data_IF_919535618697
#
_entry.id   IF_919535618697
#
_cell.length_a   1.000
_cell.length_b   1.000
_cell.length_c   1.000
_cell.angle_alpha   90.00
_cell.angle_beta   90.00
_cell.angle_gamma   90.00
#
_symmetry.space_group_name_H-M   'P 1'
#
loop_
_entity.id
_entity.type
_entity.pdbx_description
1 polymer ?
#
# COMPACT_ATOMS: atom_id res chain seq x y z
N UNK A 1 -5.53 32.88 7.44
CA UNK A 1 -4.77 32.03 7.68
C UNK A 1 -5.42 31.11 8.30
N UNK A 2 -5.28 29.99 8.06
CA UNK A 2 -6.03 28.84 8.71
C UNK A 2 -5.41 28.66 10.03
N UNK A 3 -6.31 28.58 11.17
CA UNK A 3 -5.50 28.21 12.71
C UNK A 3 -5.16 26.97 13.03
N UNK A 4 -3.78 27.34 13.28
CA UNK A 4 -2.82 25.79 13.27
C UNK A 4 -3.35 24.75 14.30
N UNK A 5 -4.43 25.19 14.95
CA UNK A 5 -5.07 24.24 16.09
C UNK A 5 -6.12 23.28 15.75
N UNK A 6 -6.66 23.03 14.15
CA UNK A 6 -7.84 22.51 13.69
C UNK A 6 -6.80 21.72 12.55
N UNK A 7 -7.73 20.68 12.30
CA UNK A 7 -6.95 19.57 10.97
C UNK A 7 -8.47 19.55 10.67
N UNK A 8 -8.65 19.86 9.10
CA UNK A 8 -9.82 19.51 8.31
C UNK A 8 -10.18 18.11 8.23
N UNK A 9 -10.94 17.58 8.31
CA UNK A 9 -11.40 16.33 7.66
C UNK A 9 -12.60 16.43 6.60
N UNK A 10 -12.79 15.15 6.32
CA UNK A 10 -13.83 14.76 4.98
C UNK A 10 -15.23 14.53 6.14
N UNK A 11 -16.66 15.16 5.52
CA UNK A 11 -17.62 15.17 6.08
C UNK A 11 -18.00 13.67 6.00
N UNK A 12 -17.87 13.03 4.88
CA UNK A 12 -18.11 11.50 4.86
C UNK A 12 -17.14 10.83 5.58
N UNK A 13 -16.69 10.75 6.01
CA UNK A 13 -15.73 9.96 6.98
C UNK A 13 -16.34 10.11 8.38
N UNK A 14 -17.32 11.15 8.68
CA UNK A 14 -18.30 10.57 9.69
C UNK A 14 -19.32 9.86 9.73
N UNK A 15 -19.53 8.58 10.59
CA UNK A 15 -20.74 7.37 10.17
C UNK A 15 -21.78 8.18 11.29
N UNK A 16 -23.29 8.05 10.16
CA UNK A 16 -24.55 8.30 10.76
C UNK A 16 -24.66 7.10 11.96
N UNK A 17 -25.19 7.23 13.56
CA UNK A 17 -25.04 6.90 14.38
C UNK A 17 -24.06 6.43 14.93
N UNK A 18 -22.65 6.69 14.80
CA UNK A 18 -21.22 6.74 15.48
C UNK A 18 -21.67 7.34 16.50
N UNK A 19 -20.42 7.32 17.37
CA UNK A 19 -19.95 7.90 18.60
C UNK A 19 -18.84 8.42 18.78
N UNK A 20 -18.96 10.16 18.05
CA UNK A 20 -17.24 10.44 17.82
C UNK A 20 -16.67 10.68 19.07
N UNK A 21 -15.59 10.10 19.73
CA UNK A 21 -14.75 10.36 20.68
C UNK A 21 -13.75 11.38 20.81
N UNK A 22 -14.10 12.53 19.67
CA UNK A 22 -14.14 13.69 19.48
C UNK A 22 -14.77 14.78 19.43
N UNK A 23 -14.12 15.99 19.26
CA UNK A 23 -15.39 17.42 19.16
C UNK A 23 -15.27 17.55 17.16
N UNK A 24 -16.18 17.82 16.77
CA UNK A 24 -17.10 18.72 15.58
C UNK A 24 -16.94 19.59 15.31
N UNK A 25 -15.72 20.62 14.54
CA UNK A 25 -16.17 21.85 14.43
C UNK A 25 -16.61 22.39 12.87
N UNK A 26 -17.25 23.30 12.97
CA UNK A 26 -17.65 23.73 10.84
C UNK A 26 -16.97 25.27 11.39
N UNK A 27 -16.49 25.80 10.10
CA UNK A 27 -16.33 26.68 9.68
C UNK A 27 -16.67 28.13 9.45
N UNK A 28 -17.18 29.00 10.03
CA UNK A 28 -18.51 29.72 9.86
C UNK A 28 -17.84 30.99 8.72
N UNK A 29 -18.89 31.55 8.39
CA UNK A 29 -18.38 32.75 6.70
C UNK A 29 -17.39 34.45 7.84
N UNK A 30 -17.42 34.15 9.07
CA UNK A 30 -16.41 35.03 9.53
C UNK A 30 -15.14 34.45 10.33
N UNK A 31 -14.82 32.81 9.39
CA UNK A 31 -13.70 32.54 10.40
C UNK A 31 -13.62 31.96 11.43
N UNK A 32 -14.70 31.88 12.17
CA UNK A 32 -14.74 31.28 13.60
C UNK A 32 -14.55 30.05 13.12
N UNK A 33 -14.23 29.18 14.40
CA UNK A 33 -14.68 27.51 14.30
C UNK A 33 -15.55 27.50 15.44
N UNK A 34 -16.74 26.82 15.13
CA UNK A 34 -18.11 27.17 15.90
C UNK A 34 -17.71 25.02 16.46
N UNK A 35 -17.93 25.19 17.39
CA UNK A 35 -18.59 23.44 17.61
C UNK A 35 -19.88 23.07 17.69
N UNK A 36 -19.87 21.90 16.50
CA UNK A 36 -21.07 21.32 15.66
C UNK A 36 -21.56 19.98 16.45
N UNK A 37 -20.34 19.46 16.79
CA UNK A 37 -20.86 18.35 17.88
C UNK A 37 -19.40 18.13 18.74
N UNK A 38 -20.36 17.47 20.03
CA UNK A 38 -19.83 16.73 21.72
C UNK A 38 -19.52 15.84 21.39
N UNK A 39 -18.17 15.69 21.58
CA UNK A 39 -17.34 14.07 22.23
C UNK A 39 -18.59 13.49 22.71
N UNK A 40 -18.83 11.89 22.27
CA UNK A 40 -19.58 11.10 23.04
C UNK A 40 -20.99 11.16 22.35
N UNK A 41 -21.35 12.44 21.67
CA UNK A 41 -22.96 12.56 21.22
C UNK A 41 -23.13 11.14 19.43
N UNK A 42 -24.53 10.92 19.70
CA UNK A 42 -24.57 10.01 18.55
C UNK A 42 -24.67 11.61 17.31
N UNK A 43 -23.99 11.49 16.30
CA UNK A 43 -24.47 12.38 15.28
C UNK A 43 -25.20 11.53 14.16
N UNK A 44 -26.44 12.54 13.99
CA UNK A 44 -27.35 11.92 13.76
C UNK A 44 -27.80 12.09 11.89
N UNK A 45 -28.38 11.27 11.00
CA UNK A 45 -27.97 11.21 9.60
C UNK A 45 -28.45 12.64 9.12
N UNK A 46 -29.69 13.23 9.92
CA UNK A 46 -30.58 14.51 8.64
C UNK A 46 -29.39 15.37 9.17
N UNK A 47 -28.52 15.73 10.92
CA UNK A 47 -27.46 16.61 10.68
C UNK A 47 -26.35 16.71 9.93
N UNK A 48 -25.73 15.45 9.22
CA UNK A 48 -25.35 15.02 8.31
C UNK A 48 -25.31 15.82 7.00
N UNK A 49 -27.11 15.05 6.68
CA UNK A 49 -27.31 15.49 5.65
C UNK A 49 -27.05 17.12 5.14
N UNK A 50 -27.37 17.75 6.27
CA UNK A 50 -27.82 19.20 6.32
C UNK A 50 -26.47 19.81 6.06
N UNK A 51 -24.92 19.15 6.42
CA UNK A 51 -23.84 19.60 6.42
C UNK A 51 -23.40 19.45 4.69
N UNK A 52 -23.96 18.44 4.07
CA UNK A 52 -23.67 17.84 2.56
C UNK A 52 -24.48 19.17 2.09
N UNK A 53 -25.37 19.43 2.15
CA UNK A 53 -26.79 19.92 1.27
C UNK A 53 -26.27 21.57 1.28
N UNK A 54 -25.77 22.06 2.52
CA UNK A 54 -25.90 23.70 2.75
C UNK A 54 -24.55 23.97 3.22
N UNK A 55 -23.75 23.11 3.15
CA UNK A 55 -22.19 23.25 4.48
C UNK A 55 -21.00 23.52 3.61
N UNK A 56 -20.02 23.41 4.16
CA UNK A 56 -18.59 23.51 4.24
C UNK A 56 -18.35 22.14 3.23
N UNK A 57 -17.11 22.15 2.42
CA UNK A 57 -16.79 21.14 1.85
C UNK A 57 -16.39 19.94 3.14
N UNK A 58 -15.55 20.58 4.01
CA UNK A 58 -14.61 20.28 5.31
C UNK A 58 -15.21 20.46 6.17
N UNK A 59 -15.09 19.65 7.38
CA UNK A 59 -15.68 19.65 8.99
C UNK A 59 -13.96 19.72 9.59
N UNK A 60 -14.01 20.33 10.81
CA UNK A 60 -12.46 20.31 11.42
C UNK A 60 -12.70 19.44 13.13
N UNK A 61 -11.62 18.75 13.34
CA UNK A 61 -10.98 18.44 15.20
C UNK A 61 -10.20 19.15 15.58
N UNK A 62 -10.26 19.36 15.99
CA UNK A 62 -8.77 19.51 17.15
C UNK A 62 -7.48 18.61 16.71
N UNK A 63 -6.42 19.55 16.89
CA UNK A 63 -4.94 18.45 16.50
C UNK A 63 -4.91 17.46 17.52
N UNK A 64 -5.53 18.01 18.57
CA UNK A 64 -5.47 17.21 20.18
C UNK A 64 -5.86 15.99 20.50
N UNK A 65 -6.72 16.18 19.63
CA UNK A 65 -7.47 14.95 19.35
C UNK A 65 -7.59 14.18 18.07
N UNK A 66 -6.53 14.21 17.35
CA UNK A 66 -5.94 13.35 15.90
C UNK A 66 -6.11 11.92 16.18
N UNK A 67 -5.34 11.41 17.49
CA UNK A 67 -5.11 9.88 17.69
C UNK A 67 -6.65 9.42 17.93
N UNK A 68 -7.88 9.80 18.64
CA UNK A 68 -8.97 9.77 18.50
C UNK A 68 -9.78 9.19 16.98
N UNK A 69 -9.40 10.35 16.72
CA UNK A 69 -10.13 10.24 15.06
C UNK A 69 -9.57 9.66 14.54
N UNK A 70 -8.07 8.96 14.60
CA UNK A 70 -7.28 8.01 13.69
C UNK A 70 -8.09 6.36 14.16
N UNK A 71 -8.19 6.41 15.31
CA UNK A 71 -9.01 5.21 16.26
C UNK A 71 -10.16 5.11 15.49
N UNK A 72 -11.03 5.96 15.51
CA UNK A 72 -12.35 6.06 15.26
C UNK A 72 -12.42 5.91 13.31
N UNK A 73 -11.60 6.29 12.59
CA UNK A 73 -11.23 5.85 11.10
C UNK A 73 -10.87 4.64 11.13
N UNK A 74 -9.67 3.44 11.47
CA UNK A 74 -9.75 2.35 11.89
C UNK A 74 -10.91 1.45 11.94
N UNK A 75 -11.56 1.70 13.19
CA UNK A 75 -12.92 1.12 13.73
C UNK A 75 -13.98 1.42 12.71
N UNK A 76 -14.36 2.55 11.69
CA UNK A 76 -15.11 2.45 10.78
C UNK A 76 -14.76 2.46 9.36
N UNK A 77 -13.94 1.63 9.17
CA UNK A 77 -13.06 2.09 7.38
C UNK A 77 -14.17 1.78 6.93
N UNK A 78 -14.64 0.24 6.92
CA UNK A 78 -15.45 -0.66 6.49
C UNK A 78 -16.68 0.47 5.67
N UNK A 79 -17.48 1.01 6.85
CA UNK A 79 -18.49 1.43 6.26
C UNK A 79 -18.02 3.09 5.88
N UNK A 80 -16.54 3.60 5.92
CA UNK A 80 -16.66 4.73 5.35
C UNK A 80 -16.54 4.73 4.06
N UNK A 81 -15.51 3.61 3.66
CA UNK A 81 -15.50 2.84 2.63
C UNK A 81 -16.99 2.72 1.76
N UNK A 82 -17.56 1.97 2.09
CA UNK A 82 -18.71 1.51 1.42
C UNK A 82 -20.17 2.59 1.28
N UNK A 83 -19.80 3.92 1.55
CA UNK A 83 -20.00 5.29 1.82
C UNK A 83 -20.42 5.91 0.28
N UNK A 84 -21.81 5.50 -0.63
CA UNK A 84 -21.93 5.82 -1.68
C UNK A 84 -22.08 7.37 -1.96
N UNK A 85 -22.19 8.50 -1.08
CA UNK A 85 -22.05 9.96 -0.86
C UNK A 85 -20.39 10.34 -0.95
N UNK A 86 -19.65 9.68 -0.74
CA UNK A 86 -18.56 9.78 -0.10
C UNK A 86 -17.49 9.69 -1.55
N UNK A 87 -16.76 10.60 -2.10
CA UNK A 87 -15.84 10.91 -3.17
C UNK A 87 -14.61 9.81 -2.95
N UNK A 88 -14.87 8.87 -4.28
CA UNK A 88 -13.87 7.81 -4.70
C UNK A 88 -11.74 8.46 -3.96
N UNK A 89 -11.55 9.28 -4.18
CA UNK A 89 -10.60 10.50 -3.84
C UNK A 89 -10.67 10.42 -2.16
N UNK A 90 -11.79 10.84 -1.76
CA UNK A 90 -11.47 10.85 -0.08
C UNK A 90 -11.77 9.92 0.38
N UNK A 91 -11.95 8.65 0.19
CA UNK A 91 -12.33 7.11 0.42
C UNK A 91 -10.19 6.91 0.60
N UNK A 92 -10.09 6.83 -0.72
CA UNK A 92 -8.26 6.42 -0.81
C UNK A 92 -7.39 7.19 -0.02
N UNK A 93 -7.73 8.45 -0.03
CA UNK A 93 -7.02 9.35 1.26
C UNK A 93 -7.41 9.00 2.88
N UNK A 94 -8.57 8.52 3.24
CA UNK A 94 -8.83 8.14 4.32
C UNK A 94 -8.33 6.81 4.74
N UNK A 95 -8.57 5.75 3.50
CA UNK A 95 -7.71 4.59 3.53
C UNK A 95 -6.37 4.48 3.86
N UNK A 96 -5.15 5.35 3.12
CA UNK A 96 -4.08 5.83 3.03
C UNK A 96 -3.97 6.11 4.02
N UNK A 97 -4.77 7.31 4.88
CA UNK A 97 -4.21 7.56 6.35
C UNK A 97 -4.35 6.87 7.27
N UNK A 98 -5.54 5.36 7.29
CA UNK A 98 -5.70 4.24 7.91
C UNK A 98 -4.60 3.23 7.92
N UNK A 99 -4.35 2.71 6.52
CA UNK A 99 -3.32 2.01 6.60
C UNK A 99 -1.69 2.57 6.72
N UNK A 100 -1.24 3.74 6.86
CA UNK A 100 -0.01 4.36 7.20
C UNK A 100 0.07 4.47 8.85
N UNK A 101 -0.90 4.29 9.19
CA UNK A 101 -1.14 4.13 11.14
C UNK A 101 -1.33 2.61 11.48
N UNK A 102 -1.84 1.97 10.56
CA UNK A 102 -1.48 0.17 11.10
C UNK A 102 -0.60 -0.58 10.52
N UNK A 103 0.05 0.09 9.73
CA UNK A 103 1.59 -0.34 9.36
C UNK A 103 2.76 0.20 10.27
N UNK A 104 2.55 1.38 10.71
CA UNK A 104 3.30 1.99 11.13
C UNK A 104 3.63 1.40 13.22
N UNK A 105 2.49 1.60 13.45
CA UNK A 105 1.75 0.83 14.87
C UNK A 105 2.70 -0.90 14.90
N UNK A 106 2.56 -1.62 13.38
CA UNK A 106 2.91 -2.71 13.44
C UNK A 106 4.39 -2.42 13.63
N UNK A 107 5.54 -2.20 12.73
CA UNK A 107 6.52 -1.79 13.15
C UNK A 107 6.96 -1.43 14.45
N UNK A 108 6.13 0.08 15.22
CA UNK A 108 6.83 0.61 16.08
C UNK A 108 6.48 -0.63 17.31
N UNK A 109 5.58 -1.52 17.49
CA UNK A 109 5.10 -2.44 18.59
C UNK A 109 5.66 -3.90 18.11
N UNK A 110 6.61 -3.82 17.53
CA UNK A 110 7.44 -5.48 16.94
C UNK A 110 8.74 -5.18 17.27
N UNK A 111 9.12 -4.49 17.30
CA UNK A 111 10.44 -3.30 17.31
C UNK A 111 11.25 -3.99 18.51
N UNK A 112 10.20 -3.80 19.74
CA UNK A 112 10.95 -4.12 20.91
C UNK A 112 10.46 -5.60 20.95
N UNK A 113 9.40 -6.62 20.84
CA UNK A 113 9.63 -8.10 20.67
C UNK A 113 10.32 -8.96 19.89
N UNK A 114 11.14 -8.67 18.54
CA UNK A 114 11.59 -8.97 17.80
C UNK A 114 10.65 -9.76 16.92
N UNK A 115 9.32 -10.08 17.13
CA UNK A 115 8.37 -10.35 16.77
C UNK A 115 7.08 -9.92 16.28
N UNK A 116 6.27 -10.30 15.32
CA UNK A 116 5.00 -9.91 15.41
C UNK A 116 4.26 -9.94 15.93
N UNK A 117 3.51 -8.70 16.97
CA UNK A 117 2.61 -9.31 17.70
C UNK A 117 1.09 -9.78 16.95
N UNK A 118 0.21 -10.35 17.60
CA UNK A 118 -0.53 -11.21 17.51
C UNK A 118 -1.85 -9.97 17.16
N UNK A 119 -1.80 -8.98 17.74
CA UNK A 119 -2.72 -7.77 17.27
C UNK A 119 -2.47 -7.09 16.30
N UNK A 120 -1.23 -7.32 16.21
CA UNK A 120 -0.91 -5.97 14.66
C UNK A 120 -1.03 -7.07 13.36
N UNK A 121 -0.79 -8.08 13.33
CA UNK A 121 -1.52 -9.38 12.06
C UNK A 121 -2.42 -9.04 11.99
N UNK A 122 -3.68 -9.12 13.28
CA UNK A 122 -5.20 -8.81 13.22
C UNK A 122 -5.49 -7.78 12.50
N UNK A 123 -4.99 -6.72 12.89
CA UNK A 123 -5.54 -5.52 12.23
C UNK A 123 -4.90 -5.52 10.99
N UNK A 124 -3.81 -5.63 10.27
CA UNK A 124 -3.22 -5.83 8.96
C UNK A 124 -4.52 -6.11 8.23
N UNK A 125 -4.80 -7.53 8.67
CA UNK A 125 -5.49 -8.65 8.01
C UNK A 125 -7.30 -7.76 7.90
N UNK A 126 -7.41 -6.95 8.79
CA UNK A 126 -8.68 -6.77 8.73
C UNK A 126 -8.49 -5.22 8.06
N UNK A 127 -7.72 -4.66 7.67
CA UNK A 127 -7.49 -3.54 7.08
C UNK A 127 -7.30 -4.12 5.64
N UNK A 128 -6.65 -5.46 4.70
CA UNK A 128 -6.49 -5.73 4.11
C UNK A 128 -7.69 -5.98 3.53
N UNK A 129 -8.86 -6.78 4.32
CA UNK A 129 -9.62 -6.88 3.86
C UNK A 129 -11.10 -6.04 3.81
N UNK A 130 -10.76 -4.86 4.05
CA UNK A 130 -11.79 -3.18 3.72
C UNK A 130 -11.39 -3.17 2.69
N UNK A 131 -9.79 -3.31 2.02
CA UNK A 131 -9.40 -3.03 0.91
C UNK A 131 -9.64 -3.53 0.06
N UNK A 132 -9.68 -4.89 0.49
CA UNK A 132 -10.18 -5.86 -0.84
C UNK A 132 -11.73 -5.35 -1.06
N UNK A 133 -13.24 -5.43 -0.70
CA UNK A 133 -14.18 -4.45 -0.44
C UNK A 133 -14.03 -3.55 -1.72
N UNK A 134 -13.56 -2.57 -1.12
CA UNK A 134 -13.27 -0.88 -1.56
C UNK A 134 -12.90 -1.54 -3.24
N UNK A 135 -11.71 -2.59 -3.43
CA UNK A 135 -11.78 -3.01 -5.22
C UNK A 135 -12.34 -3.80 -5.44
N UNK A 136 -13.11 -4.29 -4.73
CA UNK A 136 -14.10 -5.05 -5.45
C UNK A 136 -15.39 -4.67 -5.63
N UNK A 137 -15.70 -3.28 -4.92
CA UNK A 137 -17.47 -2.72 -5.21
C UNK A 137 -16.80 -1.65 -6.34
N UNK A 138 -15.50 -0.47 -6.27
CA UNK A 138 -15.22 0.38 -7.19
C UNK A 138 -15.08 -0.50 -8.59
N UNK A 139 -15.82 -0.41 -9.71
CA UNK A 139 -15.67 -0.82 -10.67
C UNK A 139 -14.43 0.46 -11.47
N UNK A 140 -13.85 1.17 -10.91
CA UNK A 140 -13.43 2.23 -11.40
C UNK A 140 -11.48 1.61 -10.72
N UNK A 141 -10.43 1.55 -11.26
CA UNK A 141 -9.42 1.71 -11.16
C UNK A 141 -8.96 3.56 -10.75
N UNK A 142 -9.67 3.96 -10.92
CA UNK A 142 -9.42 5.64 -10.66
C UNK A 142 -8.33 5.27 -9.43
N UNK A 143 -9.21 5.13 -8.40
CA UNK A 143 -8.57 5.15 -6.91
C UNK A 143 -6.86 4.62 -6.98
N UNK A 144 -6.41 3.91 -7.79
CA UNK A 144 -5.23 3.58 -8.03
C UNK A 144 -4.35 4.44 -8.88
N UNK A 145 -5.22 4.55 -9.87
CA UNK A 145 -4.54 5.77 -11.06
C UNK A 145 -3.67 6.91 -10.25
N UNK A 146 -4.75 7.39 -8.70
CA UNK A 146 -4.41 8.49 -8.63
C UNK A 146 -3.21 8.46 -7.24
N UNK A 147 -3.09 6.85 -6.63
CA UNK A 147 -1.73 7.23 -5.93
C UNK A 147 -0.45 6.74 -6.72
N UNK A 148 -0.39 6.99 -8.09
CA UNK A 148 0.54 7.16 -8.50
C UNK A 148 1.36 8.65 -8.65
N UNK A 149 2.55 8.83 -8.28
CA UNK A 149 3.24 9.81 -8.15
C UNK A 149 3.13 10.94 -6.67
N UNK A 150 3.01 10.31 -5.62
CA UNK A 150 3.05 10.59 -4.21
C UNK A 150 4.05 10.48 -3.42
N UNK A 151 4.23 11.47 -2.53
CA UNK A 151 6.14 11.47 -1.69
C UNK A 151 5.86 9.89 -0.92
N UNK A 152 7.15 9.23 -1.51
CA UNK A 152 7.35 8.06 -0.53
C UNK A 152 7.76 8.36 0.96
N UNK A 153 6.39 7.51 1.39
CA UNK A 153 7.10 7.17 2.98
C UNK A 153 6.72 5.28 3.04
N UNK A 154 7.47 4.50 3.70
CA UNK A 154 8.14 3.30 3.93
C UNK A 154 6.41 2.86 4.23
N UNK A 155 5.34 3.49 4.77
CA UNK A 155 4.02 3.02 5.28
C UNK A 155 2.95 3.43 4.19
N UNK A 156 3.76 4.75 2.86
CA UNK A 156 3.04 5.02 1.89
C UNK A 156 2.82 3.80 0.88
N UNK A 157 4.06 3.25 1.21
CA UNK A 157 4.65 2.71 0.17
C UNK A 157 4.13 1.14 0.39
N UNK A 158 3.93 0.88 1.57
CA UNK A 158 3.51 -0.74 1.89
C UNK A 158 1.35 -0.49 1.50
N UNK A 159 1.17 0.27 1.32
CA UNK A 159 -0.28 0.86 1.08
C UNK A 159 -0.41 0.25 -0.16
N UNK A 160 0.50 1.26 -0.68
CA UNK A 160 0.32 1.17 -2.79
C UNK A 160 0.75 -0.01 -3.28
N UNK A 161 1.68 -0.89 -2.50
CA UNK A 161 2.29 -2.12 -2.82
C UNK A 161 0.95 -3.38 -2.79
N UNK A 162 0.28 -2.93 -1.69
CA UNK A 162 -0.97 -3.62 -1.27
C UNK A 162 -2.51 -3.80 -2.24
N UNK A 163 -2.26 -2.16 -2.83
CA UNK A 163 -3.29 -2.03 -3.55
C UNK A 163 -2.96 -2.28 -5.31
N UNK A 164 -1.68 -2.57 -5.56
CA UNK A 164 -1.61 -2.42 -6.94
C UNK A 164 -1.39 -4.15 -7.09
N UNK A 165 -1.05 -4.87 -6.16
CA UNK A 165 -1.10 -6.61 -6.01
C UNK A 165 -2.07 -6.78 -5.83
N UNK A 166 -3.50 -6.59 -5.03
CA UNK A 166 -4.51 -7.08 -4.91
C UNK A 166 -5.19 -6.62 -6.15
N UNK A 167 -5.24 -5.50 -6.85
CA UNK A 167 -5.97 -5.56 -8.18
C UNK A 167 -5.38 -6.20 -9.73
N UNK A 168 -3.94 -6.29 -9.37
CA UNK A 168 -3.60 -7.25 -10.13
C UNK A 168 -3.95 -8.62 -10.36
N UNK A 169 -3.60 -9.00 -8.68
CA UNK A 169 -3.94 -10.43 -9.01
C UNK A 169 -5.75 -10.75 -9.52
N UNK A 170 -6.49 -9.44 -8.74
CA UNK A 170 -7.82 -9.77 -9.04
C UNK A 170 -7.97 -9.75 -10.92
N UNK A 171 -7.17 -9.05 -11.33
CA UNK A 171 -7.59 -8.60 -12.96
C UNK A 171 -6.90 -10.25 -13.91
N UNK A 172 -6.14 -10.97 -12.53
CA UNK A 172 -5.36 -11.97 -13.59
C UNK A 172 -6.25 -13.13 -12.61
N UNK A 173 -6.53 -13.97 -12.63
CA UNK A 173 -7.20 -14.94 -11.29
C UNK A 173 -6.46 -16.31 -11.53
N UNK A 174 -5.81 -16.69 -12.82
CA UNK A 174 -4.98 -17.40 -13.21
C UNK A 174 -3.67 -17.69 -12.42
N UNK A 175 -3.29 -16.51 -11.96
CA UNK A 175 -2.24 -15.99 -10.93
C UNK A 175 -2.18 -16.56 -9.77
N UNK A 176 -3.59 -16.36 -9.32
CA UNK A 176 -4.22 -16.98 -8.16
C UNK A 176 -4.23 -18.02 -8.19
N UNK A 177 -4.73 -19.28 -8.90
CA UNK A 177 -4.59 -20.31 -9.19
C UNK A 177 -3.30 -21.49 -9.04
N UNK A 178 -2.04 -20.47 -9.55
CA UNK A 178 -0.95 -21.11 -9.24
C UNK A 178 -0.34 -20.40 -7.97
N UNK A 179 -0.66 -19.65 -7.40
CA UNK A 179 -0.16 -19.60 -6.06
C UNK A 179 -1.15 -20.86 -4.95
N UNK A 180 -2.21 -20.52 -5.31
CA UNK A 180 -3.62 -22.42 -4.52
C UNK A 180 -4.22 -22.80 -5.56
N UNK A 181 -3.13 -24.46 -6.06
CA UNK A 181 -4.27 -24.95 -7.27
C UNK A 181 -5.19 -25.18 -7.08
N UNK A 182 -5.79 -25.18 -5.78
CA UNK A 182 -7.13 -25.39 -5.36
C UNK A 182 -8.31 -24.19 -5.66
N UNK A 183 -7.72 -22.92 -5.97
CA UNK A 183 -8.47 -21.35 -6.09
C UNK A 183 -9.58 -21.62 -7.28
N UNK A 184 -9.64 -22.12 -8.64
CA UNK A 184 -10.55 -22.21 -9.13
C UNK A 184 -12.04 -22.99 -8.70
N UNK A 185 -11.94 -24.39 -7.69
CA UNK A 185 -12.84 -25.00 -7.69
C UNK A 185 -13.42 -24.80 -6.14
N UNK A 186 -12.60 -23.83 -5.55
CA UNK A 186 -12.96 -22.93 -4.04
C UNK A 186 -14.00 -22.27 -4.50
N UNK A 187 -14.90 -22.35 -2.80
CA UNK A 187 -15.92 -21.34 -3.15
C UNK A 187 -15.39 -20.29 -2.38
N UNK A 188 -16.29 -19.32 -2.62
CA UNK A 188 -16.15 -17.63 -2.74
C UNK A 188 -15.43 -16.93 -1.49
N UNK A 189 -15.82 -17.58 -0.30
CA UNK A 189 -15.17 -17.20 0.89
C UNK A 189 -13.58 -17.66 1.18
N UNK A 190 -13.67 -19.05 0.49
CA UNK A 190 -11.96 -19.39 0.30
C UNK A 190 -11.15 -18.68 -1.00
N UNK A 191 -11.95 -18.02 -1.80
CA UNK A 191 -11.09 -17.40 -2.87
C UNK A 191 -10.91 -16.01 -2.19
N UNK A 192 -11.51 -15.12 -1.65
CA UNK A 192 -11.22 -14.12 -0.54
C UNK A 192 -10.21 -14.43 0.40
N UNK A 193 -10.00 -15.43 0.80
CA UNK A 193 -8.72 -15.15 1.78
C UNK A 193 -8.27 -15.52 0.82
N UNK A 194 -7.76 -16.29 0.21
CA UNK A 194 -6.30 -16.48 -0.41
C UNK A 194 -6.08 -14.94 -1.16
N UNK A 195 -6.68 -14.05 -1.53
CA UNK A 195 -6.68 -12.91 -1.87
C UNK A 195 -6.23 -12.34 -0.71
N UNK A 196 -7.04 -12.05 0.37
CA UNK A 196 -6.48 -11.31 1.46
C UNK A 196 -5.33 -12.04 2.23
N UNK A 197 -4.69 -13.09 1.93
CA UNK A 197 -3.59 -13.65 2.24
C UNK A 197 -2.39 -12.82 1.42
N UNK A 198 -2.64 -12.49 0.38
CA UNK A 198 -1.94 -12.00 -0.77
C UNK A 198 -1.59 -10.47 -0.45
N UNK A 199 -2.69 -9.86 -0.12
CA UNK A 199 -2.49 -8.54 0.05
C UNK A 199 -1.74 -8.09 1.70
N UNK A 200 -1.48 -9.17 2.69
CA UNK A 200 -0.79 -8.97 3.60
C UNK A 200 0.50 -9.69 3.34
N UNK A 201 0.67 -10.30 2.60
CA UNK A 201 2.05 -10.39 2.17
C UNK A 201 2.96 -8.93 1.73
N UNK A 202 1.65 -8.23 0.78
CA UNK A 202 1.96 -7.53 0.02
C UNK A 202 2.27 -6.11 0.98
N UNK A 203 1.43 -5.94 1.93
CA UNK A 203 1.70 -4.82 3.46
C UNK A 203 2.55 -5.15 3.92
N UNK A 204 3.12 -6.29 4.22
CA UNK A 204 3.95 -6.60 5.51
C UNK A 204 5.58 -7.05 4.02
N UNK A 205 5.86 -6.94 3.58
CA UNK A 205 6.98 -7.32 2.74
C UNK A 205 8.17 -6.63 3.09
N UNK A 206 8.14 -5.70 3.62
CA UNK A 206 9.65 -4.79 3.94
C UNK A 206 9.12 -4.71 5.85
N UNK A 207 8.50 -5.32 6.70
CA UNK A 207 8.50 -5.48 7.98
C UNK A 207 9.62 -5.46 8.53
N UNK A 208 10.69 -6.17 7.82
CA UNK A 208 11.69 -6.81 8.87
C UNK A 208 12.50 -5.75 8.58
N UNK A 209 12.38 -4.18 7.65
CA UNK A 209 13.30 -3.07 8.11
C UNK A 209 13.05 -2.27 9.07
N UNK A 210 12.31 -2.76 10.35
CA UNK A 210 12.25 -2.19 11.89
C UNK A 210 13.17 -2.70 12.63
N UNK A 211 14.21 -3.26 12.02
CA UNK A 211 15.26 -3.87 12.50
C UNK A 211 16.50 -2.81 11.49
N UNK A 212 16.51 -2.29 10.61
CA UNK A 212 16.69 -1.50 10.27
C UNK A 212 17.50 -0.20 11.22
N UNK A 213 18.71 0.81 11.55
CA UNK A 213 18.07 2.30 12.05
C UNK A 213 17.90 2.82 10.98
N UNK A 214 16.80 4.24 11.56
CA UNK A 214 16.45 5.20 11.28
C UNK A 214 17.25 5.71 10.37
N UNK A 215 18.86 6.03 10.55
CA UNK A 215 19.93 7.07 10.03
C UNK A 215 20.58 5.80 8.57
N UNK A 216 19.97 4.84 8.63
CA UNK A 216 20.43 4.07 7.15
C UNK A 216 19.23 4.18 6.50
N UNK A 217 18.09 4.07 6.74
CA UNK A 217 16.59 4.16 6.35
C UNK A 217 16.85 5.73 5.30
N UNK A 218 16.64 6.44 6.37
CA UNK A 218 16.90 8.06 5.91
C UNK A 218 17.90 8.62 4.97
N UNK A 219 18.97 7.89 5.30
CA UNK A 219 20.07 8.28 4.81
C UNK A 219 19.87 9.31 3.60
N UNK A 220 20.47 10.59 4.07
CA UNK A 220 20.76 11.74 2.27
C UNK A 220 21.93 10.97 1.54
N UNK A 221 21.64 10.55 0.47
CA UNK A 221 22.19 9.92 -0.50
C UNK A 221 22.86 8.41 -0.66
N UNK A 222 23.65 8.15 -1.24
CA UNK A 222 23.89 6.16 -1.41
C UNK A 222 24.11 5.45 -0.02
N UNK A 223 23.41 4.75 -0.25
CA UNK A 223 24.34 3.81 0.57
C UNK A 223 25.84 2.86 0.80
N UNK A 224 26.54 3.16 1.36
CA UNK A 224 27.65 2.00 1.62
C UNK A 224 27.17 0.73 1.51
N UNK A 225 28.40 -0.06 1.08
CA UNK A 225 28.65 -1.11 1.59
C UNK A 225 28.12 -2.39 2.02
N UNK A 226 27.74 -1.61 3.78
CA UNK A 226 27.73 -2.12 4.46
C UNK A 226 26.42 -1.81 5.35
N UNK A 227 26.15 -0.54 5.28
CA UNK A 227 24.25 -0.19 5.11
C UNK A 227 23.80 -0.90 4.12
N UNK A 228 24.06 -1.18 2.86
CA UNK A 228 23.29 -2.10 1.94
C UNK A 228 23.21 -3.88 2.72
N UNK A 229 24.46 -4.02 3.07
CA UNK A 229 24.62 -5.30 3.54
C UNK A 229 23.04 -5.45 4.84
N UNK A 230 23.14 -4.22 5.63
CA UNK A 230 21.96 -4.77 6.57
C UNK A 230 20.94 -4.25 6.14
N UNK A 231 20.71 -3.34 5.17
CA UNK A 231 19.23 -3.21 4.33
C UNK A 231 18.61 -4.33 3.68
N UNK A 232 19.71 -5.55 3.03
CA UNK A 232 19.30 -7.28 2.24
C UNK A 232 19.35 -8.05 3.55
N UNK A 233 19.27 -7.89 4.62
CA UNK A 233 18.63 -8.54 5.86
C UNK A 233 17.24 -8.34 6.54
N UNK A 234 16.45 -7.75 5.66
CA UNK A 234 15.13 -7.69 6.00
C UNK A 234 14.13 -8.33 5.60
N UNK A 235 14.41 -9.25 4.48
CA UNK A 235 13.15 -9.61 4.20
C UNK A 235 13.64 -11.34 4.68
N UNK A 236 14.61 -11.69 5.15
CA UNK A 236 14.54 -12.48 6.17
C UNK A 236 14.55 -12.48 7.78
N UNK A 237 14.79 -10.97 8.32
CA UNK A 237 13.98 -10.65 9.39
C UNK A 237 12.70 -10.35 9.22
N UNK A 238 11.98 -10.38 8.44
CA UNK A 238 10.32 -9.85 7.92
C UNK A 238 9.68 -11.43 7.90
N UNK A 239 10.54 -12.34 7.39
CA UNK A 239 10.27 -13.83 7.32
C UNK A 239 10.29 -14.42 9.08
N UNK A 240 11.29 -14.58 9.69
CA UNK A 240 11.64 -14.91 10.92
C UNK A 240 10.54 -13.85 11.63
N UNK A 241 10.44 -12.44 11.89
CA UNK A 241 8.90 -12.34 12.61
C UNK A 241 7.24 -12.94 12.49
N UNK A 242 7.70 -13.55 11.37
CA UNK A 242 5.86 -14.33 11.21
C UNK A 242 6.04 -15.89 11.28
N UNK A 243 7.26 -16.06 11.88
CA UNK A 243 7.06 -17.48 11.69
C UNK A 243 6.17 -18.64 12.77
N UNK A 244 6.26 -17.65 13.80
CA UNK A 244 5.18 -18.07 15.21
C UNK A 244 3.58 -17.75 14.70
N UNK A 245 3.74 -16.90 13.54
CA UNK A 245 2.23 -16.67 13.38
C UNK A 245 1.32 -17.24 12.73
N UNK A 246 0.25 -17.65 12.85
CA UNK A 246 -0.81 -18.30 12.28
C UNK A 246 -0.39 -17.73 10.53
N UNK A 247 0.51 -16.85 9.91
CA UNK A 247 0.76 -16.50 8.51
C UNK A 247 0.70 -17.79 7.63
N UNK A 248 0.24 -17.55 6.82
CA UNK A 248 -0.11 -19.04 5.46
C UNK A 248 1.91 -19.18 4.89
N UNK A 249 2.30 -20.09 5.21
CA UNK A 249 3.55 -20.42 4.36
C UNK A 249 3.90 -19.71 2.94
N UNK A 250 3.07 -19.35 1.90
CA UNK A 250 3.07 -18.88 0.69
C UNK A 250 3.40 -17.33 1.18
N UNK A 251 2.68 -16.75 1.86
CA UNK A 251 2.96 -15.38 2.53
C UNK A 251 3.92 -15.51 3.11
N UNK A 252 4.85 -16.18 3.93
CA UNK A 252 5.85 -15.88 4.63
C UNK A 252 6.99 -16.14 3.06
N UNK A 253 7.06 -16.47 2.65
CA UNK A 253 7.93 -17.21 1.78
C UNK A 253 7.77 -16.36 0.69
N UNK A 254 7.10 -15.48 0.05
CA UNK A 254 6.85 -14.24 -0.44
C UNK A 254 7.15 -12.72 0.14
N UNK A 255 7.27 -12.61 1.56
CA UNK A 255 8.20 -11.61 2.16
C UNK A 255 9.66 -12.19 2.21
N UNK A 256 9.98 -13.10 2.35
CA UNK A 256 11.09 -13.81 2.41
C UNK A 256 12.13 -13.43 1.10
N UNK A 257 11.91 -13.90 -0.05
CA UNK A 257 11.87 -14.06 -2.11
C UNK A 257 11.82 -12.51 -2.24
N UNK A 258 10.72 -11.30 -2.02
CA UNK A 258 10.29 -10.52 -2.61
C UNK A 258 11.42 -9.35 -3.41
N UNK A 259 12.61 -9.82 -2.71
CA UNK A 259 13.58 -9.17 -3.32
C UNK A 259 14.53 -9.98 -4.20
N UNK A 260 14.38 -11.29 -4.69
CA UNK A 260 15.19 -12.10 -5.81
C UNK A 260 15.02 -11.57 -6.95
N UNK A 261 15.68 -11.75 -7.88
CA UNK A 261 15.54 -11.49 -9.22
C UNK A 261 15.51 -13.08 -9.99
N UNK A 262 14.61 -12.69 -11.09
CA UNK A 262 14.14 -14.16 -11.79
C UNK A 262 15.13 -14.79 -12.68
N UNK A 263 16.18 -14.28 -13.08
CA UNK A 263 17.54 -14.70 -13.73
C UNK A 263 18.77 -15.20 -12.20
N UNK A 264 18.46 -14.79 -10.96
CA UNK A 264 19.25 -14.71 -10.23
C UNK A 264 20.09 -13.63 -10.10
N UNK A 265 20.92 -13.34 -8.89
CA UNK A 265 21.18 -11.73 -8.47
C UNK A 265 20.69 -11.27 -7.25
N UNK A 266 19.53 -11.35 -7.25
CA UNK A 266 18.48 -11.27 -5.86
C UNK A 266 18.85 -11.39 -4.72
N UNK A 267 18.23 -11.23 -3.68
CA UNK A 267 18.33 -11.45 -2.42
C UNK A 267 17.30 -11.91 -1.51
N UNK A 268 17.70 -12.60 0.02
CA UNK A 268 18.88 -12.90 0.48
C UNK A 268 19.35 -14.54 0.07
N UNK A 269 18.72 -15.24 -0.67
CA UNK A 269 18.93 -16.59 -1.03
C UNK A 269 19.80 -17.13 -2.15
N UNK A 270 19.46 -15.43 -3.30
CA UNK A 270 19.85 -15.86 -4.41
C UNK A 270 18.85 -17.28 -5.36
N UNK A 271 17.71 -17.33 -5.14
CA UNK A 271 16.55 -18.28 -5.79
C UNK A 271 16.52 -17.59 -7.39
N UNK A 272 16.42 -18.90 -8.07
CA UNK A 272 16.42 -18.33 -9.65
C UNK A 272 14.67 -18.88 -10.53
N UNK A 273 14.16 -18.29 -10.98
CA UNK A 273 13.14 -18.61 -12.00
C UNK A 273 11.82 -19.40 -11.14
N UNK A 274 12.19 -20.70 -10.84
CA UNK A 274 10.70 -21.39 -10.47
C UNK A 274 10.90 -21.63 -8.71
N UNK A 275 12.25 -21.49 -8.53
CA UNK A 275 12.32 -21.64 -6.43
C UNK A 275 11.62 -20.09 -6.11
N UNK A 276 11.62 -18.97 -7.15
CA UNK A 276 11.00 -18.16 -6.28
C UNK A 276 9.73 -18.26 -6.32
N UNK A 277 8.48 -17.99 -5.59
CA UNK A 277 7.42 -18.25 -5.15
C UNK A 277 6.90 -17.28 -6.20
N UNK A 278 5.67 -17.91 -6.83
CA UNK A 278 4.85 -16.41 -7.55
C UNK A 278 4.19 -15.28 -6.98
N UNK A 279 4.07 -15.17 -5.73
CA UNK A 279 3.45 -14.28 -4.84
C UNK A 279 4.70 -13.29 -5.07
N UNK A 280 5.98 -13.72 -4.60
CA UNK A 280 7.28 -12.85 -4.79
C UNK A 280 7.39 -12.47 -5.91
N UNK A 281 7.10 -13.17 -7.03
CA UNK A 281 7.77 -12.86 -7.94
C UNK A 281 6.34 -11.31 -8.74
N UNK A 282 4.92 -11.32 -8.28
CA UNK A 282 4.23 -10.30 -8.44
C UNK A 282 4.92 -9.33 -7.69
N UNK A 283 5.55 -9.48 -6.69
CA UNK A 283 5.59 -8.50 -5.06
C UNK A 283 6.87 -7.87 -6.25
N UNK A 284 7.74 -8.48 -6.46
CA UNK A 284 9.00 -8.17 -7.06
C UNK A 284 8.57 -6.78 -8.29
N UNK A 285 7.38 -7.07 -8.63
CA UNK A 285 7.33 -6.31 -9.95
C UNK A 285 6.29 -5.06 -9.39
N UNK A 286 5.82 -5.53 -8.43
CA UNK A 286 5.01 -3.93 -7.78
C UNK A 286 5.83 -3.21 -7.27
N UNK A 287 6.65 -3.87 -6.17
CA UNK A 287 7.68 -2.86 -5.63
C UNK A 287 8.57 -2.34 -6.39
N UNK A 288 8.89 -2.47 -7.22
CA UNK A 288 10.00 -1.96 -8.19
C UNK A 288 9.20 -0.65 -9.03
N UNK A 289 7.94 -0.85 -9.77
CA UNK A 289 6.93 -0.11 -9.82
C UNK A 289 6.03 1.47 -9.08
N UNK A 290 6.17 0.75 -7.64
CA UNK A 290 5.90 1.51 -6.93
C UNK A 290 6.78 3.01 -6.65
N UNK A 291 8.49 1.58 -6.23
CA UNK A 291 9.32 2.61 -5.95
C UNK A 291 9.97 3.51 -6.90
N UNK A 292 9.69 3.53 -8.15
CA UNK A 292 9.75 4.17 -9.40
C UNK A 292 9.04 5.19 -9.89
N UNK A 293 7.36 5.07 -9.41
CA UNK A 293 6.68 6.08 -9.49
C UNK A 293 6.17 7.09 -8.22
N UNK A 294 7.33 6.26 -6.86
CA UNK A 294 6.92 7.31 -6.07
C UNK A 294 7.77 7.73 -5.73
N UNK A 295 7.68 9.74 -5.17
CA UNK A 295 8.78 10.09 -5.23
C UNK A 295 9.25 10.35 -3.91
N UNK A 296 10.49 10.50 -3.40
CA UNK A 296 11.81 9.79 -2.82
C UNK A 296 12.60 11.32 -2.47
N UNK A 297 13.14 11.39 -1.41
CA UNK A 297 13.68 12.99 -0.99
C UNK A 297 14.89 12.98 -1.95
N UNK A 298 15.33 12.20 -2.40
CA UNK A 298 16.46 12.03 -3.48
C UNK A 298 16.30 11.81 -5.09
N UNK A 299 14.98 11.64 -5.34
CA UNK A 299 14.53 11.48 -6.65
C UNK A 299 12.89 11.85 -6.98
N UNK A 300 12.91 12.12 -7.71
CA UNK A 300 11.48 12.79 -8.81
C UNK A 300 10.54 11.23 -8.99
N UNK A 301 9.55 11.31 -9.04
CA UNK A 301 8.23 10.47 -9.30
C UNK A 301 8.53 10.14 -11.02
N UNK A 302 8.63 9.10 -11.08
CA UNK A 302 8.30 9.04 -12.47
C UNK A 302 7.13 8.73 -13.13
N UNK A 303 6.92 9.19 -14.18
CA UNK A 303 5.61 8.60 -15.28
C UNK A 303 5.25 7.28 -14.97
N UNK A 304 4.02 6.65 -15.21
CA UNK A 304 4.14 5.49 -15.02
C UNK A 304 4.32 4.58 -16.32
N UNK A 305 4.44 5.52 -17.61
CA UNK A 305 4.66 4.41 -19.12
C UNK A 305 6.06 4.30 -18.43
N UNK A 306 7.43 6.08 -18.25
CA UNK A 306 8.61 6.10 -18.40
C UNK A 306 9.17 4.63 -17.30
N UNK A 307 8.36 4.51 -16.03
CA UNK A 307 8.78 3.19 -15.28
C UNK A 307 8.11 2.07 -15.87
N UNK A 308 7.25 1.93 -16.64
CA UNK A 308 6.89 0.16 -16.86
C UNK A 308 8.11 0.34 -18.28
N UNK A 309 8.99 1.43 -19.12
CA UNK A 309 9.59 1.31 -20.34
C UNK A 309 11.06 0.81 -19.94
N UNK A 310 11.18 1.03 -18.48
CA UNK A 310 12.71 0.85 -17.72
C UNK A 310 12.59 -0.66 -17.44
N UNK A 311 11.50 -0.98 -16.73
CA UNK A 311 10.81 -2.28 -16.30
C UNK A 311 11.74 -3.24 -17.51
N UNK A 312 10.73 -3.17 -18.70
CA UNK A 312 10.92 -3.79 -19.71
C UNK A 312 12.14 -3.66 -20.60
N UNK A 313 13.32 -2.38 -20.32
CA UNK A 313 14.25 -1.95 -21.38
C UNK A 313 13.70 -1.65 -22.72
N UNK A 314 14.99 -1.02 -23.20
CA UNK A 314 14.41 -0.98 -24.93
C UNK A 314 14.87 -1.90 -25.57
N UNK A 315 14.11 -2.20 -26.79
CA UNK A 315 14.39 -3.42 -27.34
C UNK A 315 15.97 -3.25 -28.16
N UNK A 316 16.93 -3.78 -27.59
CA UNK A 316 17.98 -3.97 -27.99
C UNK A 316 17.29 -4.50 -30.03
N UNK A 317 17.87 -3.40 -30.36
CA UNK A 317 18.12 -3.17 -32.30
C UNK A 317 18.70 -4.66 -32.48
N UNK A 318 18.24 -5.92 -32.72
CA UNK A 318 18.86 -7.31 -32.87
C UNK A 318 19.81 -7.62 -33.65
N UNK A 319 21.21 -6.28 -33.52
CA UNK A 319 22.37 -7.05 -33.67
C UNK A 319 23.60 -6.88 -33.13
N UNK A 320 23.81 -8.67 -32.51
CA UNK A 320 24.22 -9.28 -31.71
C UNK A 320 25.68 -8.33 -31.61
N UNK A 321 26.09 -6.91 -31.22
CA UNK A 321 27.13 -6.79 -30.91
C UNK A 321 27.58 -6.06 -30.07
N UNK A 322 29.01 -6.23 -29.79
CA UNK A 322 29.35 -6.28 -28.24
C UNK A 322 29.01 -4.86 -27.34
N UNK A 323 28.99 -5.19 -26.29
CA UNK A 323 28.44 -4.32 -24.89
C UNK A 323 29.09 -3.19 -25.33
N UNK A 324 27.94 -1.91 -25.49
CA UNK A 324 28.95 -0.59 -26.11
C UNK A 324 29.51 0.25 -24.60
N UNK A 325 30.09 0.19 -23.62
CA UNK A 325 30.95 0.42 -22.21
C UNK A 325 30.39 1.99 -22.21
N UNK A 326 30.04 2.80 -23.61
CA UNK A 326 28.87 4.14 -23.19
C UNK A 326 27.47 3.82 -23.20
N UNK A 327 26.80 2.48 -22.80
CA UNK A 327 25.23 2.54 -22.80
C UNK A 327 24.85 2.94 -21.53
N UNK A 328 24.06 3.58 -21.05
CA UNK A 328 23.60 4.07 -19.83
C UNK A 328 22.92 2.63 -19.13
N UNK A 329 23.90 1.91 -17.91
CA UNK A 329 22.50 0.90 -17.58
C UNK A 329 21.10 1.09 -17.38
N UNK A 330 20.84 2.17 -17.38
CA UNK A 330 19.21 2.37 -17.46
C UNK A 330 19.08 1.79 -18.53
N UNK A 331 19.63 2.16 -19.69
CA UNK A 331 18.96 1.92 -20.80
C UNK A 331 19.14 0.17 -21.04
N UNK A 332 19.65 -0.88 -20.44
CA UNK A 332 19.11 -1.96 -20.52
C UNK A 332 18.22 -2.53 -19.88
N UNK A 333 17.33 -2.06 -19.14
CA UNK A 333 15.84 -2.29 -18.55
C UNK A 333 16.15 -2.90 -17.36
N UNK A 334 15.43 -3.77 -16.73
CA UNK A 334 15.45 -4.67 -15.78
C UNK A 334 14.74 -6.02 -15.64
N UNK A 335 14.48 -5.98 -17.19
CA UNK A 335 14.00 -7.64 -17.17
C UNK A 335 14.38 -8.91 -16.71
N UNK A 336 15.38 -8.67 -16.50
CA UNK A 336 15.92 -9.99 -16.13
C UNK A 336 16.04 -10.11 -14.49
N UNK A 337 15.27 -8.92 -13.78
CA UNK A 337 15.01 -9.26 -12.25
C UNK A 337 13.74 -9.95 -12.43
N UNK A 338 12.79 -10.01 -13.35
CA UNK A 338 11.30 -10.12 -13.73
C UNK A 338 10.85 -11.17 -13.65
N UNK A 339 9.85 -11.76 -13.90
CA UNK A 339 9.41 -12.89 -14.59
C UNK A 339 8.85 -12.12 -15.96
N UNK A 340 9.01 -12.55 -16.99
CA UNK A 340 8.78 -11.87 -17.72
C UNK A 340 6.87 -11.77 -18.42
N UNK A 341 6.40 -12.81 -17.81
CA UNK A 341 5.24 -13.29 -18.24
C UNK A 341 4.42 -12.41 -17.47
N UNK A 342 4.35 -12.61 -16.53
CA UNK A 342 4.10 -11.19 -14.88
C UNK A 342 4.13 -9.88 -15.55
N UNK A 343 5.40 -9.78 -15.78
CA UNK A 343 5.60 -8.50 -15.95
C UNK A 343 4.84 -7.64 -17.21
N UNK A 344 4.58 -8.93 -18.99
CA UNK A 344 4.06 -8.06 -19.45
C UNK A 344 2.05 -7.83 -19.05
N UNK A 345 1.86 -9.20 -18.37
CA UNK A 345 0.43 -8.54 -17.67
C UNK A 345 0.40 -7.32 -16.63
N UNK A 346 1.22 -7.52 -16.02
CA UNK A 346 1.45 -5.81 -15.34
C UNK A 346 1.20 -4.77 -16.05
N UNK A 347 1.86 -5.14 -17.06
CA UNK A 347 1.91 -3.54 -18.19
C UNK A 347 0.63 -3.39 -19.05
N UNK A 348 -0.17 -4.69 -19.33
CA UNK A 348 -1.59 -4.26 -19.59
C UNK A 348 -2.33 -3.94 -18.57
N UNK A 349 -2.20 -4.57 -17.09
CA UNK A 349 -2.64 -4.09 -16.57
C UNK A 349 -3.21 -2.41 -15.92
N UNK A 350 -1.65 -1.99 -15.88
CA UNK A 350 -1.16 -0.84 -15.86
C UNK A 350 -2.23 0.04 -16.97
N UNK A 351 -2.32 0.02 -18.64
CA UNK A 351 -2.76 0.43 -19.48
C UNK A 351 -3.80 0.41 -19.07
N UNK A 352 -4.49 -0.53 -18.25
CA UNK A 352 -6.53 -0.60 -18.63
C UNK A 352 -6.34 0.95 -16.76
N UNK A 353 -5.39 0.77 -15.69
CA UNK A 353 -5.40 1.96 -14.60
C UNK A 353 -5.16 3.09 -15.19
N UNK A 354 -4.10 3.17 -16.27
CA UNK A 354 -4.44 4.81 -16.89
C UNK A 354 -5.27 5.33 -17.65
N UNK A 355 -5.91 4.69 -18.02
CA UNK A 355 -7.01 4.76 -19.37
C UNK A 355 -7.86 5.22 -18.30
N UNK A 356 -8.49 5.39 -17.19
CA UNK A 356 -8.88 6.15 -15.88
C UNK A 356 -8.20 7.15 -15.50
N UNK A 357 -7.94 7.44 -15.83
CA UNK A 357 -6.99 8.86 -15.73
C UNK A 357 -7.59 9.99 -16.43
#
# INVERSE_FOLDING_TARGET
VRDTKYMAIPPGAIIPGSLPKFKIYVLSQDGRYILWARDGNHVRKEQLNTLAESGPQEVFIDLEEEIRYEEYLETHLGNILDNQGMPDDQKAEVFSRVSTNVVKDSFETSLGLGRMHEDAVRRTQALVNHSLIFIAESNSLKPLAKMIGHDYKTYEHATKVLWFTAAFLRCNPDILKEIDPGFPTSDEARKKEILKQCGVSAMLHDIGKVFVSQDILNKDGPLDALEWEIIKRHPLSGFAMLVDSETPDFVRKAILQHHEDFQGGGYPMGAKGENITILARVLRIVDVFDAMTSRRPYKEALPAAKAAQIMVGTPSNGNGSEKDPKEDPRDRGMIQCFDERLLRKFIVFLGKVSSQM
#
